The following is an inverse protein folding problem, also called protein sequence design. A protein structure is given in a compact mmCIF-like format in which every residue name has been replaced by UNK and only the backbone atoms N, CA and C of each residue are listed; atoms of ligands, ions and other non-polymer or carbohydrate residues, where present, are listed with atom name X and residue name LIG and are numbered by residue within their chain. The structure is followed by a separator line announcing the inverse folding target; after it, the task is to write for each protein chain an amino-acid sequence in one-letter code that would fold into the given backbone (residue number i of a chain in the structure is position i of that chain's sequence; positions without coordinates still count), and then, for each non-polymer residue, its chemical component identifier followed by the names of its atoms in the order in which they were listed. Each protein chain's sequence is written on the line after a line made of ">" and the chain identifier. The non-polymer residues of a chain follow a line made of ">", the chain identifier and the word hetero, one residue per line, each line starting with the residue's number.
data_IF_974725398871
#
_entry.id   IF_974725398871
#
_cell.length_a   1.000
_cell.length_b   1.000
_cell.length_c   1.000
_cell.angle_alpha   90.00
_cell.angle_beta   90.00
_cell.angle_gamma   90.00
#
_symmetry.space_group_name_H-M   'P 1'
#
loop_
_entity.id
_entity.type
_entity.pdbx_description
1 polymer ?
#
# COMPACT_ATOMS: atom_id res chain seq x y z
N UNK A 1 -17.49 4.80 13.30
CA UNK A 1 -15.93 3.88 14.41
C UNK A 1 -15.67 4.39 15.58
N UNK A 2 -15.44 3.27 16.45
CA UNK A 2 -15.48 3.28 17.99
C UNK A 2 -13.79 3.80 17.89
N UNK A 3 -13.70 4.94 18.65
CA UNK A 3 -12.04 5.27 18.96
C UNK A 3 -11.38 5.01 19.41
N UNK A 4 -12.40 3.75 20.22
CA UNK A 4 -11.63 3.11 21.80
C UNK A 4 -10.78 2.10 21.42
N UNK A 5 -11.42 1.46 20.45
CA UNK A 5 -10.39 -0.01 19.89
C UNK A 5 -9.94 -0.05 18.56
N UNK A 6 -9.96 1.13 17.55
CA UNK A 6 -9.56 1.28 16.34
C UNK A 6 -9.72 2.96 16.04
N UNK A 7 -8.45 3.23 15.26
CA UNK A 7 -8.00 4.65 15.05
C UNK A 7 -8.55 4.34 13.37
N UNK A 8 -8.12 3.49 12.16
CA UNK A 8 -8.79 3.64 10.88
C UNK A 8 -8.97 2.02 10.65
N UNK A 9 -9.86 1.82 9.68
CA UNK A 9 -10.12 0.81 9.02
C UNK A 9 -10.05 0.92 7.83
N UNK A 10 -9.77 0.16 6.75
CA UNK A 10 -9.48 0.52 5.45
C UNK A 10 -10.61 -0.83 4.60
N UNK A 11 -11.95 -0.23 4.53
CA UNK A 11 -12.58 -1.06 3.61
C UNK A 11 -12.48 -0.96 2.62
N UNK A 12 -12.75 -2.28 1.54
CA UNK A 12 -12.95 -1.38 0.21
C UNK A 12 -13.97 -1.95 -0.89
N UNK A 13 -14.34 -2.31 -1.83
CA UNK A 13 -15.15 -2.29 -2.92
C UNK A 13 -14.91 -3.11 -3.60
N UNK A 14 -15.36 -4.17 -4.36
CA UNK A 14 -14.77 -5.09 -5.97
C UNK A 14 -15.68 -4.54 -6.76
N UNK A 15 -15.51 -4.81 -7.73
CA UNK A 15 -16.00 -4.20 -9.10
C UNK A 15 -15.45 -5.03 -10.22
N UNK A 16 -16.54 -6.02 -10.80
CA UNK A 16 -16.48 -6.40 -12.24
C UNK A 16 -16.60 -6.21 -13.72
N UNK A 17 -16.14 -6.89 -14.68
CA UNK A 17 -16.36 -6.04 -15.45
C UNK A 17 -15.93 -7.52 -16.70
N UNK A 18 -17.23 -8.51 -17.32
CA UNK A 18 -16.97 -9.25 -18.37
C UNK A 18 -16.38 -8.63 -19.66
N UNK A 19 -14.83 -9.10 -19.96
CA UNK A 19 -13.74 -8.82 -20.73
C UNK A 19 -12.97 -9.90 -22.05
N UNK A 20 -13.24 -9.69 -22.86
CA UNK A 20 -12.54 -10.56 -23.65
C UNK A 20 -11.21 -10.17 -24.33
N UNK A 21 -10.82 -8.89 -23.63
CA UNK A 21 -9.32 -8.38 -24.02
C UNK A 21 -8.37 -9.29 -23.32
N UNK A 22 -7.58 -9.38 -24.06
CA UNK A 22 -6.01 -9.62 -23.87
C UNK A 22 -5.14 -9.40 -22.55
N UNK A 23 -5.65 -10.09 -21.11
CA UNK A 23 -4.96 -9.27 -20.16
C UNK A 23 -3.11 -8.33 -20.27
N UNK A 24 -2.71 -9.42 -21.10
CA UNK A 24 -0.98 -8.45 -21.55
C UNK A 24 -1.39 -7.18 -22.59
N UNK A 25 -2.45 -6.96 -22.85
CA UNK A 25 -2.84 -5.28 -23.66
C UNK A 25 -3.21 -4.64 -22.55
N UNK A 26 -3.94 -4.92 -21.69
CA UNK A 26 -4.35 -3.62 -20.47
C UNK A 26 -2.81 -3.90 -20.17
N UNK A 27 -2.16 -4.49 -19.78
CA UNK A 27 -0.85 -4.05 -19.05
C UNK A 27 -0.07 -3.23 -19.49
N UNK A 28 0.09 -3.76 -21.08
CA UNK A 28 1.03 -2.34 -22.43
C UNK A 28 0.37 -1.35 -21.54
N UNK A 29 -0.94 -0.86 -21.85
CA UNK A 29 -2.04 0.53 -22.22
C UNK A 29 -1.67 0.75 -20.37
N UNK A 30 -1.63 0.37 -19.29
CA UNK A 30 -1.26 0.41 -18.07
C UNK A 30 -0.15 1.17 -17.87
N UNK A 31 0.97 0.81 -18.48
CA UNK A 31 1.87 1.17 -18.63
C UNK A 31 2.10 2.69 -19.03
N UNK A 32 1.14 3.06 -19.92
CA UNK A 32 1.53 4.08 -20.76
C UNK A 32 0.49 5.04 -19.81
N UNK A 33 -0.75 4.52 -19.56
CA UNK A 33 -1.32 5.88 -18.42
C UNK A 33 -0.72 6.00 -17.10
N UNK A 34 -0.21 5.08 -16.66
CA UNK A 34 0.07 4.87 -15.11
C UNK A 34 1.11 4.49 -14.58
N UNK A 35 2.44 4.45 -15.06
CA UNK A 35 3.70 4.54 -14.79
C UNK A 35 3.93 4.83 -13.44
N UNK A 36 4.28 3.36 -12.80
CA UNK A 36 4.29 3.29 -11.20
C UNK A 36 6.02 2.22 -10.52
N UNK A 37 6.29 2.30 -9.99
CA UNK A 37 7.52 1.54 -9.54
C UNK A 37 7.44 -0.21 -9.34
N UNK A 38 6.25 -0.67 -9.01
CA UNK A 38 6.01 -1.44 -9.33
C UNK A 38 5.26 -2.38 -10.73
N UNK A 39 5.66 -2.47 -12.05
CA UNK A 39 5.04 -2.63 -13.03
C UNK A 39 5.07 -4.10 -12.92
N UNK A 40 3.65 -5.13 -13.25
CA UNK A 40 3.75 -6.49 -13.29
C UNK A 40 2.68 -6.79 -14.29
N UNK A 41 2.54 -8.26 -14.84
CA UNK A 41 1.78 -9.16 -15.37
C UNK A 41 2.48 -10.44 -15.41
N UNK A 42 1.71 -11.25 -14.37
CA UNK A 42 1.82 -12.13 -13.74
C UNK A 42 0.77 -13.34 -13.87
N UNK A 43 1.18 -14.55 -14.59
CA UNK A 43 0.55 -15.45 -15.22
C UNK A 43 0.40 -16.72 -14.05
N UNK A 44 -0.86 -16.97 -13.64
CA UNK A 44 -0.72 -17.64 -12.65
C UNK A 44 -1.32 -18.86 -12.94
N UNK A 45 -1.69 -19.23 -14.23
CA UNK A 45 -2.42 -20.56 -14.75
C UNK A 45 -4.00 -20.12 -15.40
N UNK A 46 -4.87 -19.99 -13.82
CA UNK A 46 -6.13 -20.09 -13.70
C UNK A 46 -6.19 -18.56 -13.56
N UNK A 47 -5.61 -17.48 -13.01
CA UNK A 47 -6.19 -16.18 -13.82
C UNK A 47 -4.52 -15.70 -13.87
N UNK A 48 -4.85 -14.35 -14.33
CA UNK A 48 -3.63 -13.40 -14.79
C UNK A 48 -3.81 -12.34 -13.97
N UNK A 49 -2.66 -11.69 -13.21
CA UNK A 49 -2.60 -10.40 -12.68
C UNK A 49 -1.97 -9.05 -13.60
N UNK A 50 -2.42 -8.29 -13.58
CA UNK A 50 -2.22 -7.27 -14.26
C UNK A 50 -1.99 -5.99 -13.17
N UNK A 51 -0.80 -5.16 -12.97
CA UNK A 51 -0.70 -4.41 -11.80
C UNK A 51 -0.10 -3.39 -12.37
N UNK A 52 0.11 -1.73 -11.51
CA UNK A 52 1.16 -0.89 -11.46
C UNK A 52 1.25 -0.10 -9.86
N UNK A 53 1.48 -1.25 -8.89
CA UNK A 53 1.62 -0.85 -7.75
C UNK A 53 2.34 0.62 -7.43
N UNK A 54 2.36 1.56 -6.49
CA UNK A 54 2.97 2.57 -5.98
C UNK A 54 3.88 2.11 -5.42
N UNK A 55 3.62 1.21 -4.02
CA UNK A 55 3.75 0.86 -2.60
C UNK A 55 4.61 -0.19 -2.47
N UNK A 56 5.87 0.21 -1.64
CA UNK A 56 6.78 -1.29 -1.20
C UNK A 56 6.07 -1.69 0.10
N UNK A 57 5.92 -2.83 -0.20
CA UNK A 57 5.14 -3.39 1.13
C UNK A 57 7.06 -4.03 1.95
N UNK A 58 7.91 -4.78 1.56
CA UNK A 58 8.50 -4.90 1.96
C UNK A 58 10.14 -4.99 1.11
N UNK A 59 10.92 -4.32 1.36
CA UNK A 59 12.20 -4.44 0.62
C UNK A 59 13.46 -4.59 1.93
N UNK A 60 14.02 -5.61 1.57
CA UNK A 60 15.46 -6.30 1.65
C UNK A 60 16.68 -6.14 1.00
N UNK A 61 17.75 -5.40 0.93
CA UNK A 61 18.82 -5.56 0.33
C UNK A 61 19.74 -5.49 1.29
N UNK A 62 20.96 -6.54 1.25
CA UNK A 62 22.14 -7.16 2.34
C UNK A 62 21.15 -7.29 3.70
N UNK A 63 19.96 -7.42 4.08
CA UNK A 63 19.72 -7.71 5.42
C UNK A 63 19.11 -6.64 5.68
N UNK A 64 19.38 -5.62 5.03
CA UNK A 64 18.18 -3.72 5.86
C UNK A 64 16.96 -3.98 5.58
N UNK A 65 16.12 -4.51 6.17
CA UNK A 65 14.64 -4.32 6.38
C UNK A 65 14.46 -2.71 5.61
N UNK A 66 13.30 -2.42 4.61
CA UNK A 66 12.42 -1.01 4.22
C UNK A 66 10.83 -1.33 3.63
N UNK A 67 10.53 -0.27 4.89
CA UNK A 67 9.05 -0.61 4.42
C UNK A 67 9.03 1.15 4.00
N UNK A 68 7.93 1.50 3.41
CA UNK A 68 7.02 2.61 3.13
C UNK A 68 6.14 2.94 2.99
N UNK A 69 5.66 3.87 3.99
CA UNK A 69 4.03 4.40 4.27
C UNK A 69 4.05 5.08 3.58
N UNK A 70 2.87 5.62 2.60
CA UNK A 70 2.26 6.47 1.69
C UNK A 70 0.77 6.64 2.48
N UNK A 71 0.48 7.75 2.83
CA UNK A 71 -0.79 8.36 3.37
C UNK A 71 -0.97 9.99 3.03
N UNK A 72 -1.93 10.44 2.84
CA UNK A 72 -2.44 12.09 2.78
C UNK A 72 -2.64 12.24 1.22
N UNK A 73 -3.25 12.28 0.17
CA UNK A 73 -3.27 12.44 -1.35
C UNK A 73 -4.30 13.61 -1.45
N UNK A 74 -3.56 14.34 -2.51
CA UNK A 74 -4.01 14.86 -3.13
C UNK A 74 -3.85 15.23 -4.57
N UNK A 75 -4.97 15.54 -5.73
CA UNK A 75 -4.68 15.50 -6.96
C UNK A 75 -3.60 16.67 -7.39
N UNK A 76 -3.05 15.94 -8.71
CA UNK A 76 -1.90 17.29 -9.30
C UNK A 76 -2.85 18.52 -9.51
N UNK A 77 -2.11 19.42 -9.17
CA UNK A 77 -2.59 20.56 -9.97
C UNK A 77 -2.29 20.77 -11.62
N UNK A 78 -2.95 22.09 -12.31
CA UNK A 78 -2.16 22.22 -13.76
C UNK A 78 -0.84 23.05 -14.20
N UNK A 79 -0.23 23.55 -12.73
CA UNK A 79 0.59 23.79 -12.67
C UNK A 79 1.95 23.61 -11.49
N UNK A 80 3.12 23.72 -12.36
CA UNK A 80 4.08 23.28 -10.82
C UNK A 80 4.26 24.15 -9.72
N UNK A 81 3.71 25.31 -9.57
CA UNK A 81 3.38 26.18 -8.78
C UNK A 81 2.73 25.24 -8.00
N UNK A 82 0.83 25.44 -8.52
CA UNK A 82 -0.38 24.77 -7.67
C UNK A 82 0.39 23.79 -7.33
N UNK A 83 1.01 22.63 -7.88
CA UNK A 83 1.80 21.23 -7.38
C UNK A 83 2.68 21.59 -6.23
N UNK A 84 3.28 22.45 -5.67
CA UNK A 84 3.84 23.39 -4.47
C UNK A 84 3.10 23.29 -3.69
N UNK A 85 2.44 24.43 -4.32
CA UNK A 85 0.71 24.99 -2.98
C UNK A 85 0.36 23.67 -2.42
N UNK A 86 0.06 22.54 -3.20
CA UNK A 86 -0.99 21.24 -2.63
C UNK A 86 0.19 20.52 -2.24
N UNK A 87 1.37 20.25 -2.05
CA UNK A 87 2.03 19.82 -1.78
C UNK A 87 2.61 20.20 -0.08
N UNK A 88 2.48 21.59 -0.07
CA UNK A 88 2.65 22.71 1.05
C UNK A 88 1.43 21.95 2.26
N UNK A 89 0.06 22.83 1.76
CA UNK A 89 -1.25 22.49 1.83
C UNK A 89 -1.36 20.81 2.84
N UNK A 90 -1.16 19.96 2.16
CA UNK A 90 -0.97 18.28 2.86
C UNK A 90 -0.06 18.47 3.80
N UNK A 91 1.18 18.80 3.55
CA UNK A 91 2.25 18.91 5.02
C UNK A 91 1.60 19.60 6.26
N UNK A 92 0.91 20.63 5.59
CA UNK A 92 0.04 21.43 6.95
C UNK A 92 -1.39 20.61 7.25
N UNK A 93 -1.97 19.74 6.47
CA UNK A 93 -2.66 19.60 6.90
C UNK A 93 -2.83 18.39 8.36
N UNK A 94 -3.91 18.78 9.38
CA UNK A 94 -3.86 18.14 11.08
C UNK A 94 -4.18 16.73 10.61
N UNK A 95 -5.08 16.45 9.87
CA UNK A 95 -5.66 15.49 9.30
C UNK A 95 -4.46 14.51 9.08
N UNK A 96 -4.26 14.67 7.71
CA UNK A 96 -3.14 13.74 6.84
C UNK A 96 -1.71 13.82 7.64
N UNK A 97 -1.68 14.31 8.07
CA UNK A 97 -0.46 14.45 9.40
C UNK A 97 -1.18 13.14 10.53
N UNK A 98 -1.76 13.38 11.28
CA UNK A 98 -1.70 12.66 12.25
C UNK A 98 -1.86 11.25 11.90
N UNK A 99 -3.01 10.37 10.41
CA UNK A 99 -3.20 9.43 10.40
C UNK A 99 -1.92 9.20 9.43
N UNK A 100 -0.72 9.82 8.40
CA UNK A 100 0.46 9.44 8.37
C UNK A 100 1.85 9.00 9.20
N UNK A 101 1.18 9.72 10.57
CA UNK A 101 2.21 9.57 11.96
C UNK A 101 1.82 8.37 12.36
N UNK A 102 0.52 8.20 12.56
CA UNK A 102 -0.08 6.52 12.82
C UNK A 102 0.57 5.37 11.61
N UNK A 103 -0.02 5.43 10.86
CA UNK A 103 0.85 4.62 9.77
C UNK A 103 2.18 4.26 10.03
N UNK A 104 2.81 5.42 9.90
CA UNK A 104 4.53 5.31 10.11
C UNK A 104 5.12 4.62 11.76
N UNK A 105 4.37 4.94 12.84
CA UNK A 105 4.43 4.11 13.68
C UNK A 105 3.92 2.27 13.63
N UNK A 106 2.82 2.89 12.98
CA UNK A 106 2.84 0.62 12.68
C UNK A 106 3.27 0.09 12.10
N UNK A 107 4.05 0.83 11.11
CA UNK A 107 5.19 0.39 9.98
C UNK A 107 6.20 0.02 11.07
N UNK A 108 6.63 1.21 11.92
CA UNK A 108 7.64 0.89 12.89
C UNK A 108 7.56 -0.59 13.93
N UNK A 109 6.45 -0.38 14.11
CA UNK A 109 5.79 -1.33 14.99
C UNK A 109 6.54 -2.86 14.67
N UNK A 110 5.94 -2.71 13.04
CA UNK A 110 6.05 -4.14 12.21
C UNK A 110 7.67 -5.02 12.18
N UNK A 111 8.71 -3.83 11.51
CA UNK A 111 9.42 -3.77 11.74
C UNK A 111 10.33 -4.35 12.55
N UNK A 112 10.10 -3.56 14.06
CA UNK A 112 10.60 -3.50 15.19
C UNK A 112 10.64 -5.54 15.31
N UNK A 113 9.46 -5.97 15.41
CA UNK A 113 9.04 -7.46 15.79
C UNK A 113 10.40 -8.20 15.23
N UNK A 114 10.67 -8.33 13.74
CA UNK A 114 12.02 -8.74 13.03
C UNK A 114 13.34 -8.21 12.92
N UNK A 115 13.40 -6.68 14.03
CA UNK A 115 14.72 -6.60 13.03
C UNK A 115 15.67 -5.77 15.07
N UNK A 116 16.58 -5.73 14.42
CA UNK A 116 17.43 -5.12 15.70
C UNK A 116 16.65 -3.79 16.37
N UNK A 117 15.56 -3.87 16.91
CA UNK A 117 15.43 -2.58 17.80
C UNK A 117 16.28 -1.51 18.04
N UNK A 118 17.29 -1.31 17.97
CA UNK A 118 18.27 -0.59 18.19
C UNK A 118 19.05 0.47 16.63
N UNK A 119 18.45 -0.92 15.63
CA UNK A 119 18.77 -0.18 14.45
C UNK A 119 17.71 0.03 13.71
N UNK A 120 16.11 -0.11 14.50
CA UNK A 120 14.84 0.41 13.34
C UNK A 120 15.05 1.95 13.69
N UNK A 121 15.05 2.89 12.38
CA UNK A 121 14.70 4.33 12.44
C UNK A 121 13.97 4.61 11.13
N UNK A 122 13.24 6.04 11.09
CA UNK A 122 12.73 6.32 10.04
C UNK A 122 13.52 6.85 9.54
N UNK A 123 13.64 6.70 8.32
CA UNK A 123 15.37 7.10 7.69
C UNK A 123 14.69 8.27 6.75
N UNK A 124 12.86 8.65 6.46
CA UNK A 124 12.16 9.87 5.96
C UNK A 124 11.10 9.87 6.20
N UNK A 125 10.90 10.82 6.85
CA UNK A 125 9.61 11.77 7.81
C UNK A 125 8.51 12.52 6.76
N UNK A 126 7.45 12.38 6.08
CA UNK A 126 6.40 12.93 5.50
C UNK A 126 7.55 14.00 4.32
N UNK A 127 7.90 13.23 3.02
CA UNK A 127 8.21 14.17 1.87
C UNK A 127 7.28 13.67 1.07
N UNK A 128 6.93 14.83 0.71
CA UNK A 128 6.02 15.40 -0.54
C UNK A 128 6.48 14.49 -1.57
N UNK A 129 5.65 13.69 -2.69
CA UNK A 129 6.20 12.76 -3.63
C UNK A 129 5.60 12.98 -4.59
N UNK A 130 5.83 13.50 -5.71
CA UNK A 130 4.95 13.62 -6.68
C UNK A 130 4.65 12.01 -8.56
N UNK A 131 3.56 12.10 -8.00
CA UNK A 131 3.30 11.06 -8.95
C UNK A 131 2.66 11.26 -10.43
N UNK A 132 2.35 10.65 -10.96
CA UNK A 132 1.45 10.79 -12.65
C UNK A 132 0.55 11.83 -12.59
N UNK A 133 -0.24 11.17 -11.25
CA UNK A 133 -2.04 11.87 -11.38
C UNK A 133 -2.49 12.26 -9.61
N UNK A 134 -1.23 12.02 -8.68
CA UNK A 134 -1.57 12.61 -7.50
C UNK A 134 -0.27 12.75 -6.94
N UNK A 135 -0.40 14.02 -5.69
CA UNK A 135 0.95 14.27 -4.99
C UNK A 135 0.78 13.14 -3.45
N UNK A 136 1.13 12.37 -2.37
CA UNK A 136 1.53 11.69 -1.58
C UNK A 136 2.75 12.26 -0.23
N UNK A 137 1.98 11.93 0.91
CA UNK A 137 2.85 11.85 1.82
C UNK A 137 3.64 10.66 1.86
N UNK A 138 5.29 10.49 2.48
CA UNK A 138 6.20 9.06 2.23
C UNK A 138 7.02 9.47 3.16
N UNK A 139 7.31 8.51 3.66
CA UNK A 139 8.31 8.16 5.16
C UNK A 139 8.62 6.72 4.59
N UNK A 140 9.77 6.80 4.88
CA UNK A 140 10.94 5.13 4.75
C UNK A 140 11.41 4.68 6.58
N UNK A 141 11.01 3.76 6.60
CA UNK A 141 11.66 2.77 7.83
C UNK A 141 12.14 1.90 7.69
N UNK A 142 13.21 1.70 8.18
CA UNK A 142 14.17 0.52 8.17
C UNK A 142 14.82 0.18 9.28
N UNK A 143 15.17 -1.03 9.04
CA UNK A 143 15.91 -2.03 10.19
C UNK A 143 16.89 -2.99 9.73
N UNK A 144 17.86 -3.03 10.88
CA UNK A 144 18.86 -4.56 10.19
C UNK A 144 18.44 -5.65 10.80
N UNK A 145 17.97 -7.05 9.81
CA UNK A 145 16.69 -8.06 9.89
C UNK A 145 18.19 -8.97 10.86
N UNK A 146 17.39 -9.35 11.91
CA UNK A 146 17.83 -10.05 13.30
C UNK A 146 18.26 -11.12 12.83
N UNK A 147 19.51 -11.90 13.23
CA UNK A 147 20.41 -13.09 12.78
C UNK A 147 19.43 -14.79 12.49
N UNK A 148 18.69 -14.56 13.62
CA UNK A 148 17.70 -15.37 14.15
C UNK A 148 15.88 -15.21 13.38
N UNK A 149 16.36 -14.36 12.19
CA UNK A 149 15.14 -13.76 11.40
C UNK A 149 14.97 -14.34 9.74
N UNK A 150 14.69 -14.45 9.07
CA UNK A 150 14.49 -14.72 7.85
C UNK A 150 13.72 -13.82 7.49
N UNK A 151 14.24 -13.12 5.95
CA UNK A 151 13.34 -13.03 4.80
C UNK A 151 11.35 -12.85 4.90
N UNK A 152 11.63 -14.38 4.79
CA UNK A 152 10.30 -14.60 4.81
C UNK A 152 8.96 -14.30 6.14
N UNK A 153 10.00 -14.10 7.66
CA UNK A 153 9.48 -14.04 8.72
C UNK A 153 9.55 -12.64 8.66
N UNK A 154 10.32 -11.43 8.24
CA UNK A 154 10.06 -9.92 7.86
C UNK A 154 8.61 -9.63 6.99
N UNK A 155 8.42 -10.47 6.17
CA UNK A 155 7.26 -10.26 4.94
C UNK A 155 6.47 -10.75 5.73
N UNK A 156 5.94 -11.84 6.56
CA UNK A 156 4.93 -12.45 7.59
C UNK A 156 5.13 -11.21 8.68
N UNK A 157 5.87 -10.19 9.46
CA UNK A 157 5.70 -9.24 10.13
C UNK A 157 4.82 -8.01 9.67
N UNK A 158 5.41 -7.55 8.48
CA UNK A 158 4.75 -6.34 7.71
C UNK A 158 3.34 -6.72 7.01
N UNK A 159 2.80 -8.16 6.60
CA UNK A 159 1.80 -8.54 5.93
C UNK A 159 0.53 -8.45 6.69
N UNK A 160 -0.69 -7.91 6.66
CA UNK A 160 -0.49 -6.97 5.46
C UNK A 160 -0.32 -5.64 6.03
N UNK A 161 0.31 -4.79 5.00
CA UNK A 161 0.23 -3.60 5.13
C UNK A 161 -0.46 -2.89 5.68
N UNK A 162 -0.41 -1.59 6.68
CA UNK A 162 -1.18 -0.95 7.74
C UNK A 162 -2.28 0.35 6.86
N UNK A 163 -1.53 0.66 5.29
CA UNK A 163 -2.26 1.36 4.59
C UNK A 163 -3.40 0.70 3.60
N UNK A 164 -4.03 -0.44 3.73
CA UNK A 164 -4.70 -1.41 2.99
C UNK A 164 -5.71 -1.95 4.53
N UNK A 165 -4.96 -2.01 5.59
CA UNK A 165 -5.56 -2.41 6.63
C UNK A 165 -6.34 -2.08 7.65
N UNK A 166 -5.50 -0.79 7.90
CA UNK A 166 -5.75 0.13 9.20
C UNK A 166 -4.94 -0.30 10.52
N UNK A 167 -5.62 0.35 11.78
CA UNK A 167 -4.92 0.73 12.62
C UNK A 167 -5.72 0.26 13.61
N UNK A 168 -5.69 -0.41 15.44
CA UNK A 168 -4.30 -1.82 15.37
C UNK A 168 -4.66 -2.43 14.33
N UNK A 169 -4.06 -3.17 13.38
CA UNK A 169 -3.45 -3.94 12.55
C UNK A 169 -4.74 -5.14 12.87
N UNK A 170 -4.78 -5.84 13.83
CA UNK A 170 -5.60 -7.41 14.03
C UNK A 170 -7.15 -6.89 13.83
N UNK A 171 -7.77 -5.52 15.06
CA UNK A 171 -8.75 -5.38 14.90
C UNK A 171 -9.35 -4.63 13.61
N UNK A 172 -8.54 -3.88 13.05
CA UNK A 172 -8.90 -3.08 11.93
C UNK A 172 -9.06 -4.40 10.67
N UNK A 173 -8.28 -5.59 10.67
CA UNK A 173 -9.03 -6.82 9.91
C UNK A 173 -9.83 -7.62 10.55
N UNK A 174 -10.41 -7.39 11.85
CA UNK A 174 -11.56 -8.04 12.15
C UNK A 174 -12.91 -7.34 11.84
N UNK A 175 -12.70 -6.23 11.63
CA UNK A 175 -13.92 -5.01 11.47
C UNK A 175 -13.70 -5.04 9.92
N UNK A 176 -12.78 -4.87 9.31
CA UNK A 176 -13.33 -4.98 7.28
C UNK A 176 -13.87 -6.59 6.98
N UNK A 177 -13.38 -7.45 7.89
CA UNK A 177 -14.03 -8.89 7.35
C UNK A 177 -15.42 -8.87 7.90
N UNK A 178 -15.46 -8.47 8.87
CA UNK A 178 -17.51 -8.18 9.00
C UNK A 178 -17.88 -7.39 8.11
N UNK A 179 -17.45 -6.42 7.46
CA UNK A 179 -18.13 -5.53 6.82
C UNK A 179 -18.12 -5.52 5.27
N UNK A 180 -16.90 -6.31 4.83
CA UNK A 180 -16.63 -6.58 3.14
C UNK A 180 -17.39 -7.99 3.03
N UNK A 181 -17.52 -9.09 3.91
CA UNK A 181 -18.17 -10.12 4.09
C UNK A 181 -17.80 -11.23 2.82
N UNK A 182 -16.43 -11.14 2.43
CA UNK A 182 -16.06 -11.37 1.16
C UNK A 182 -14.85 -11.59 0.95
N UNK A 183 -14.10 -12.40 1.00
CA UNK A 183 -12.40 -12.40 0.75
C UNK A 183 -12.09 -12.05 -0.34
N UNK A 184 -10.84 -11.11 -0.10
CA UNK A 184 -10.15 -9.82 -0.77
C UNK A 184 -9.24 -10.53 -1.97
N UNK A 185 -9.16 -11.57 -1.96
CA UNK A 185 -8.40 -12.45 -2.77
C UNK A 185 -6.79 -11.86 -3.30
N UNK A 186 -6.52 -11.38 -4.61
CA UNK A 186 -5.18 -10.43 -4.37
C UNK A 186 -4.77 -9.24 -4.32
N UNK A 187 -6.05 -8.66 -4.01
CA UNK A 187 -5.99 -7.02 -3.26
C UNK A 187 -6.09 -6.29 -2.11
N UNK A 188 -5.05 -6.05 -1.94
CA UNK A 188 -3.62 -6.20 -0.46
C UNK A 188 -3.00 -7.15 -0.07
N UNK A 189 -3.04 -7.79 -1.32
CA UNK A 189 -2.09 -8.75 -1.06
C UNK A 189 -0.47 -8.59 -1.46
N UNK A 190 0.39 -9.66 -2.09
CA UNK A 190 1.70 -9.16 -1.90
C UNK A 190 2.72 -9.74 -3.39
N UNK A 191 3.28 -9.03 -3.83
CA UNK A 191 3.52 -9.35 -5.32
C UNK A 191 4.96 -8.66 -5.35
N UNK A 192 5.91 -10.04 -5.77
CA UNK A 192 7.57 -9.40 -6.09
C UNK A 192 8.30 -10.56 -6.38
N UNK A 193 9.34 -10.00 -5.99
CA UNK A 193 10.57 -10.88 -5.99
C UNK A 193 11.40 -11.60 -4.42
N UNK A 194 11.83 -12.54 -4.60
CA UNK A 194 12.30 -13.43 -3.39
C UNK A 194 14.00 -13.71 -4.04
N UNK A 195 15.53 -13.04 -4.42
CA UNK A 195 16.11 -13.80 -4.72
C UNK A 195 16.91 -14.65 -3.84
N UNK A 196 17.25 -16.09 -3.87
CA UNK A 196 17.89 -16.95 -3.12
C UNK A 196 19.17 -17.05 -3.44
N UNK A 197 19.79 -16.55 -4.62
CA UNK A 197 21.70 -16.35 -4.27
C UNK A 197 22.03 -15.21 -3.23
N UNK A 198 21.27 -14.04 -3.49
CA UNK A 198 21.85 -12.76 -2.73
C UNK A 198 20.92 -12.53 -1.40
N UNK A 199 19.73 -13.44 -1.19
CA UNK A 199 19.16 -13.24 -0.11
C UNK A 199 17.91 -11.91 -0.13
N UNK A 200 18.36 -11.44 -0.85
CA UNK A 200 17.03 -10.13 -0.78
C UNK A 200 16.08 -10.31 -1.74
N UNK A 201 14.61 -9.22 -0.87
CA UNK A 201 13.51 -9.16 -1.27
C UNK A 201 13.05 -8.25 -1.97
N UNK A 202 12.20 -8.34 -2.46
CA UNK A 202 11.42 -6.81 -3.05
C UNK A 202 9.95 -6.91 -3.57
N UNK A 203 9.16 -6.70 -2.66
CA UNK A 203 7.50 -6.67 -2.44
C UNK A 203 7.37 -5.81 -2.45
N UNK A 204 6.08 -5.03 -3.29
CA UNK A 204 4.75 -4.17 -2.92
C UNK A 204 3.79 -4.66 -2.93
N UNK A 205 2.79 -3.95 -2.53
CA UNK A 205 1.20 -4.31 -2.03
C UNK A 205 0.43 -4.31 -3.24
N UNK A 206 -0.30 -5.31 -3.73
CA UNK A 206 -1.09 -5.35 -4.60
C UNK A 206 -2.41 -4.77 -4.62
N UNK A 207 -1.79 -3.56 -4.68
CA UNK A 207 -3.46 -2.35 -4.86
C UNK A 207 -3.12 -1.88 -6.62
N UNK A 208 -3.92 -1.29 -7.32
CA UNK A 208 -3.87 -0.65 -8.51
C UNK A 208 -3.71 -2.27 -9.40
N UNK A 209 -4.55 -2.97 -9.15
CA UNK A 209 -3.99 -4.16 -9.90
C UNK A 209 -5.38 -4.97 -10.65
N UNK A 210 -5.74 -5.46 -11.25
CA UNK A 210 -6.19 -6.00 -12.19
C UNK A 210 -6.43 -7.40 -12.17
N UNK A 211 -7.32 -8.43 -11.57
CA UNK A 211 -7.46 -10.03 -11.65
C UNK A 211 -8.18 -10.48 -13.00
N UNK A 212 -7.73 -11.01 -13.68
CA UNK A 212 -8.90 -11.28 -15.14
C UNK A 212 -8.88 -13.16 -14.75
N UNK A 213 -9.73 -13.66 -14.61
CA UNK A 213 -10.19 -14.87 -14.39
C UNK A 213 -11.77 -14.89 -15.24
N UNK A 214 -11.71 -16.12 -15.73
CA UNK A 214 -13.05 -16.65 -16.38
C UNK A 214 -13.55 -15.34 -17.20
N UNK A 215 -12.97 -14.79 -18.42
CA UNK A 215 -13.18 -13.55 -19.16
C UNK A 215 -13.36 -12.44 -18.06
N UNK A 216 -13.45 -12.25 -17.22
CA UNK A 216 -13.82 -11.34 -15.88
C UNK A 216 -12.74 -10.76 -15.55
N UNK A 217 -12.34 -9.28 -15.43
CA UNK A 217 -11.80 -8.60 -15.24
C UNK A 217 -12.38 -7.76 -14.24
N UNK A 218 -11.55 -8.23 -12.67
CA UNK A 218 -12.14 -8.25 -11.30
C UNK A 218 -11.21 -6.55 -10.61
N UNK A 219 -11.52 -5.56 -10.27
CA UNK A 219 -10.72 -4.44 -9.56
C UNK A 219 -11.44 -4.51 -8.16
N UNK A 220 -10.32 -4.27 -7.16
CA UNK A 220 -10.25 -3.58 -6.13
C UNK A 220 -10.01 -2.36 -5.85
N UNK A 221 -10.65 -1.58 -4.82
CA UNK A 221 -9.95 0.25 -4.58
C UNK A 221 -10.85 -0.02 -2.88
N UNK A 222 -10.08 0.52 -1.94
CA UNK A 222 -10.34 1.29 -0.82
C UNK A 222 -9.88 2.57 -0.13
N UNK A 223 -10.35 2.88 0.83
CA UNK A 223 -10.00 4.32 1.64
C UNK A 223 -9.87 3.96 3.01
N UNK A 224 -8.96 4.74 3.56
CA UNK A 224 -8.70 4.45 4.62
C UNK A 224 -10.14 5.31 5.84
N UNK A 225 -10.92 4.90 6.21
CA UNK A 225 -11.91 5.43 7.46
C UNK A 225 -11.36 5.90 8.59
N UNK A 226 -10.87 7.17 9.26
CA UNK A 226 -11.08 7.86 10.46
C UNK A 226 -12.13 7.98 10.96
N UNK A 227 -12.19 8.72 12.05
CA UNK A 227 -12.99 9.65 13.32
C UNK A 227 -13.32 10.47 12.60
N UNK A 228 -12.34 11.66 11.45
CA UNK A 228 -12.50 12.71 11.12
C UNK A 228 -13.17 12.62 9.49
N UNK A 229 -13.41 11.16 9.16
CA UNK A 229 -13.81 11.29 7.84
C UNK A 229 -15.23 11.54 7.83
N UNK A 230 -15.18 12.36 6.44
CA UNK A 230 -16.69 12.76 5.95
C UNK A 230 -16.86 11.58 4.74
N UNK A 231 -18.50 10.92 4.64
CA UNK A 231 -18.71 9.60 4.36
C UNK A 231 -18.58 9.63 2.48
N UNK A 232 -19.05 11.34 1.92
CA UNK A 232 -18.73 12.17 0.64
C UNK A 232 -17.71 12.27 0.01
N UNK A 233 -16.54 12.46 0.95
CA UNK A 233 -15.47 12.87 0.95
C UNK A 233 -14.49 11.63 0.26
N UNK A 234 -14.50 10.23 1.12
CA UNK A 234 -14.32 9.26 1.31
C UNK A 234 -15.06 8.15 0.48
N UNK A 235 -16.08 8.68 -0.51
CA UNK A 235 -16.81 7.73 -1.29
C UNK A 235 -16.20 8.57 -3.14
N UNK A 236 -16.22 9.49 -2.97
CA UNK A 236 -15.34 10.47 -3.94
C UNK A 236 -13.94 9.98 -4.29
N UNK A 237 -12.99 9.50 -2.61
CA UNK A 237 -11.38 9.27 -3.15
C UNK A 237 -11.42 8.11 -3.86
#
# INVERSE_FOLDING_TARGET
>A
MCIRDSFQAVPSQRLSYPTQLHPFNCYRHLRRINPSPYMFYVDCGDAQLVGASPETLCQIVQGKVAVHAIAGTVRRGATPQEDAALGEALLQSPKDRAEHIMLVDLARNDVNRVCDPTTTRVESLMNVEKFSHVIHLTSRITGQLRPDRTKLDALRSIFPAGTVSGAPKIRAIELVSQLEQERRGVYAGAVGRIDYAKHDLDVCIAIRTMTFKDNTAYLQAGGGIVHDSVEEDEYIE
#
